data_IF_906976038672
#
_entry.id   IF_906976038672
#
_cell.length_a   1.000
_cell.length_b   1.000
_cell.length_c   1.000
_cell.angle_alpha   90.00
_cell.angle_beta   90.00
_cell.angle_gamma   90.00
#
_symmetry.space_group_name_H-M   'P 1'
#
loop_
_entity.id
_entity.type
_entity.pdbx_description
1 polymer ?
#
# COMPACT_ATOMS: atom_id res chain seq x y z
N UNK A 1 8.50 5.67 12.77
CA UNK A 1 7.77 5.01 11.56
C UNK A 1 8.47 3.65 11.09
N UNK A 2 9.97 3.59 11.16
CA UNK A 2 10.55 2.38 10.98
C UNK A 2 9.88 1.62 12.42
N UNK A 3 10.07 1.88 13.73
CA UNK A 3 9.44 0.71 14.12
C UNK A 3 8.05 0.65 14.84
N UNK A 4 6.90 1.69 14.20
CA UNK A 4 5.79 1.08 14.20
C UNK A 4 5.50 0.89 12.44
N UNK A 5 6.10 0.66 11.89
CA UNK A 5 5.92 -0.09 10.56
C UNK A 5 5.10 0.53 9.50
N UNK A 6 5.32 1.78 9.63
CA UNK A 6 4.36 2.33 9.07
C UNK A 6 5.18 2.35 7.13
N UNK A 7 4.07 1.45 6.49
CA UNK A 7 5.24 0.97 5.01
C UNK A 7 4.81 2.25 4.08
N UNK A 8 3.87 2.64 3.85
CA UNK A 8 4.06 4.00 2.98
C UNK A 8 4.87 5.23 3.06
N UNK A 9 5.52 5.24 3.71
CA UNK A 9 6.31 6.08 4.26
C UNK A 9 7.57 6.27 3.59
N UNK A 10 8.30 7.38 3.61
CA UNK A 10 9.97 7.21 3.70
C UNK A 10 10.84 5.54 4.45
N UNK A 11 10.25 5.28 4.95
CA UNK A 11 10.64 3.89 5.44
C UNK A 11 9.84 3.02 4.91
N UNK A 12 9.38 2.82 3.86
CA UNK A 12 7.87 1.57 3.55
C UNK A 12 7.99 0.98 2.00
N UNK A 13 6.73 0.38 1.34
CA UNK A 13 7.05 -0.05 0.18
C UNK A 13 6.18 1.08 -0.38
N UNK A 14 6.79 2.07 -1.89
CA UNK A 14 5.64 3.15 -2.34
C UNK A 14 5.58 4.24 -1.60
N UNK A 15 6.17 4.88 -1.43
CA UNK A 15 6.36 5.63 -0.37
C UNK A 15 5.66 7.23 -0.98
N UNK A 16 4.46 7.28 -0.21
CA UNK A 16 3.66 8.54 -0.98
C UNK A 16 2.80 9.33 0.85
N UNK A 17 3.23 8.77 1.18
CA UNK A 17 2.41 9.55 3.21
C UNK A 17 2.66 10.92 3.47
N UNK A 18 3.75 11.93 2.87
CA UNK A 18 4.51 12.80 3.67
C UNK A 18 4.64 14.39 3.11
N UNK A 19 4.95 15.38 3.81
CA UNK A 19 5.19 16.49 3.03
C UNK A 19 6.51 16.70 3.16
N UNK A 20 7.23 17.56 2.53
CA UNK A 20 8.38 17.87 2.31
C UNK A 20 8.13 19.79 2.91
N UNK A 21 8.78 20.13 3.88
CA UNK A 21 9.27 21.48 4.09
C UNK A 21 10.65 21.81 3.99
N UNK A 22 10.68 22.79 3.41
CA UNK A 22 12.01 23.66 3.18
C UNK A 22 11.73 25.07 4.41
N UNK A 23 12.95 24.93 5.01
CA UNK A 23 12.92 26.14 6.09
C UNK A 23 13.50 27.19 5.11
N UNK A 24 13.51 27.84 5.09
CA UNK A 24 14.24 29.20 4.39
C UNK A 24 15.46 29.43 5.28
N UNK A 25 14.94 30.03 6.36
CA UNK A 25 16.25 30.52 7.23
C UNK A 25 17.37 29.78 7.92
N UNK A 26 17.03 28.40 7.53
CA UNK A 26 18.07 27.49 8.04
C UNK A 26 18.52 26.48 6.78
N UNK A 27 18.38 26.96 5.51
CA UNK A 27 18.27 25.98 4.66
C UNK A 27 18.00 24.42 4.69
N UNK A 28 17.31 23.98 5.04
CA UNK A 28 17.11 22.48 5.76
C UNK A 28 16.14 22.03 4.99
N UNK A 29 15.51 20.98 4.77
CA UNK A 29 14.04 20.14 4.20
C UNK A 29 13.88 19.17 5.57
N UNK A 30 12.79 19.19 5.97
CA UNK A 30 12.19 18.59 6.91
C UNK A 30 11.11 17.42 6.14
N UNK A 31 11.06 16.21 6.95
CA UNK A 31 10.35 15.27 6.35
C UNK A 31 9.09 15.29 7.39
N UNK A 32 8.03 15.58 7.07
CA UNK A 32 6.73 15.23 7.94
C UNK A 32 5.65 14.16 7.66
N UNK A 33 5.75 13.42 8.51
CA UNK A 33 4.87 12.07 8.18
C UNK A 33 3.07 12.68 7.89
N UNK A 34 2.75 11.62 7.53
CA UNK A 34 1.24 11.89 7.35
C UNK A 34 0.62 10.30 7.34
N UNK A 35 -0.76 10.53 7.63
CA UNK A 35 -1.37 9.43 7.06
C UNK A 35 -0.69 7.66 7.86
N UNK A 36 -0.54 7.90 8.97
CA UNK A 36 0.06 6.64 9.69
C UNK A 36 -0.57 5.72 10.11
N UNK A 37 -1.94 5.18 9.81
CA UNK A 37 -2.95 4.24 10.69
C UNK A 37 -2.38 3.29 10.34
N UNK A 38 -1.79 3.03 8.81
CA UNK A 38 -1.23 1.32 8.57
C UNK A 38 -0.02 0.84 9.93
N UNK A 39 0.11 1.21 10.52
CA UNK A 39 1.59 1.32 11.82
C UNK A 39 0.75 0.65 12.85
N UNK A 40 1.47 -0.45 13.11
CA UNK A 40 1.22 -0.95 14.47
C UNK A 40 0.38 -2.64 14.25
N UNK A 41 0.84 -2.83 13.04
CA UNK A 41 0.43 -4.09 11.79
C UNK A 41 2.22 -5.01 11.80
N UNK A 42 1.59 -5.98 12.35
CA UNK A 42 2.62 -7.40 11.31
C UNK A 42 1.66 -7.61 10.55
N UNK A 43 2.38 -8.21 9.41
CA UNK A 43 1.80 -8.74 8.13
C UNK A 43 0.18 -8.13 8.45
N UNK A 44 0.70 -6.89 7.96
CA UNK A 44 -0.11 -5.71 7.84
C UNK A 44 -1.44 -5.95 5.90
N UNK A 45 -2.21 -6.49 5.80
CA UNK A 45 -3.02 -7.00 4.65
C UNK A 45 -2.57 -8.64 4.27
N UNK A 46 -2.45 -9.36 5.19
CA UNK A 46 -1.75 -10.21 5.07
C UNK A 46 -0.13 -10.46 4.20
N UNK A 47 0.32 -9.35 4.06
CA UNK A 47 1.55 -9.52 3.11
C UNK A 47 2.68 -8.43 3.77
N UNK A 48 3.01 -7.55 4.97
CA UNK A 48 4.05 -6.76 5.10
C UNK A 48 4.64 -7.43 6.33
N UNK A 49 5.47 -8.07 6.42
CA UNK A 49 6.28 -8.73 7.81
C UNK A 49 6.96 -8.00 8.09
N UNK A 50 6.53 -7.07 8.90
CA UNK A 50 7.32 -5.39 9.87
C UNK A 50 8.42 -6.62 10.92
N UNK A 51 7.56 -7.08 11.73
CA UNK A 51 8.39 -7.85 12.69
C UNK A 51 9.74 -8.67 12.27
N UNK A 52 9.59 -9.47 11.55
CA UNK A 52 10.60 -10.35 10.50
C UNK A 52 11.52 -9.67 9.44
N UNK A 53 10.38 -8.58 8.74
CA UNK A 53 11.54 -8.33 7.90
C UNK A 53 12.33 -6.82 7.87
N UNK A 54 12.03 -6.33 9.11
CA UNK A 54 12.22 -4.83 8.65
C UNK A 54 13.61 -5.06 10.30
N UNK A 55 14.89 -4.52 9.72
CA UNK A 55 15.57 -4.34 10.63
C UNK A 55 15.82 -2.69 11.46
N UNK A 56 16.07 -3.07 12.96
CA UNK A 56 15.93 -1.36 13.36
C UNK A 56 17.06 -0.65 13.13
N UNK A 57 18.30 -1.37 13.17
CA UNK A 57 19.98 -1.19 13.00
C UNK A 57 20.13 -0.87 11.42
N UNK A 58 19.53 -1.06 10.29
CA UNK A 58 19.38 -0.96 9.36
C UNK A 58 18.25 -0.55 8.59
N UNK A 59 18.02 1.15 8.17
CA UNK A 59 16.72 2.02 8.14
C UNK A 59 16.50 1.27 6.50
N UNK A 60 16.72 0.32 6.04
CA UNK A 60 16.20 -0.10 5.00
C UNK A 60 15.46 -0.91 4.37
N UNK A 61 14.27 -0.37 4.70
CA UNK A 61 12.78 -1.56 4.43
C UNK A 61 12.96 -1.94 3.09
N UNK A 62 12.69 -3.31 2.86
CA UNK A 62 12.89 -4.01 1.69
C UNK A 62 11.95 -2.78 0.61
N UNK A 63 12.90 -3.42 -0.90
CA UNK A 63 12.01 -2.12 -2.25
C UNK A 63 13.14 -1.67 -3.05
N UNK A 64 12.68 -1.07 -3.83
CA UNK A 64 13.48 0.19 -4.77
C UNK A 64 14.70 0.77 -3.90
N UNK A 65 15.60 1.00 -4.39
CA UNK A 65 16.64 1.66 -3.77
C UNK A 65 16.07 2.88 -3.38
N UNK A 66 16.36 3.78 -2.11
CA UNK A 66 16.06 4.85 -1.66
C UNK A 66 17.20 5.81 -1.44
N UNK A 67 17.70 6.91 -2.56
CA UNK A 67 18.84 7.58 -2.22
C UNK A 67 19.29 8.01 -1.39
N UNK A 68 18.41 8.99 -0.96
CA UNK A 68 18.53 9.66 0.96
C UNK A 68 18.59 8.65 1.62
N UNK A 69 18.17 7.47 1.82
CA UNK A 69 18.36 6.35 2.90
C UNK A 69 19.75 5.90 2.61
N UNK A 70 19.63 5.47 1.71
CA UNK A 70 21.12 4.66 0.97
C UNK A 70 22.33 5.50 1.20
N UNK A 71 22.35 7.16 0.93
CA UNK A 71 23.30 7.75 1.52
C UNK A 71 23.97 7.86 2.95
N UNK A 72 22.08 7.62 3.72
CA UNK A 72 22.57 6.93 5.36
C UNK A 72 23.30 6.29 5.78
N UNK A 73 23.06 5.11 4.99
CA UNK A 73 23.46 3.70 5.43
C UNK A 73 25.33 3.72 4.95
N UNK A 74 25.57 4.20 3.76
CA UNK A 74 26.43 4.16 2.80
C UNK A 74 28.09 5.36 3.34
N UNK A 75 27.20 6.13 4.36
CA UNK A 75 28.01 6.65 5.27
C UNK A 75 28.19 6.50 6.38
N UNK A 76 29.31 5.76 7.08
CA UNK A 76 29.23 5.18 8.62
C UNK A 76 29.10 6.22 9.99
N UNK A 77 29.56 7.44 9.44
CA UNK A 77 28.96 8.50 10.05
C UNK A 77 27.42 8.83 10.46
N UNK A 78 27.02 8.87 9.71
CA UNK A 78 25.47 8.83 9.38
C UNK A 78 24.53 8.09 9.81
N UNK A 79 25.24 6.77 9.95
CA UNK A 79 24.93 5.01 10.11
C UNK A 79 24.83 5.23 11.73
N UNK A 80 26.12 5.49 12.51
CA UNK A 80 26.31 5.57 13.84
C UNK A 80 25.13 6.18 14.20
N UNK A 81 25.05 7.62 13.74
CA UNK A 81 24.55 9.04 14.38
C UNK A 81 22.87 7.77 13.71
N UNK A 82 22.67 7.49 13.06
CA UNK A 82 21.17 7.12 12.77
C UNK A 82 21.03 6.01 13.69
N UNK A 83 21.44 5.11 14.57
CA UNK A 83 21.50 3.49 15.54
C UNK A 83 21.59 4.56 16.53
N UNK A 84 22.17 5.47 17.11
CA UNK A 84 22.23 6.38 18.53
C UNK A 84 20.56 6.71 18.40
N UNK A 85 20.26 7.48 17.44
CA UNK A 85 18.92 8.15 17.57
C UNK A 85 17.69 6.84 17.36
N UNK A 86 17.65 5.69 16.63
CA UNK A 86 16.82 4.73 16.59
C UNK A 86 17.25 4.08 17.92
N UNK A 87 18.17 3.87 19.17
CA UNK A 87 18.66 3.51 20.21
C UNK A 87 17.51 4.42 21.05
N UNK A 88 17.43 5.66 21.18
CA UNK A 88 16.99 6.99 21.95
C UNK A 88 14.94 6.91 21.82
N UNK A 89 14.86 7.22 20.84
CA UNK A 89 13.87 6.26 20.06
C UNK A 89 12.91 5.20 20.56
N UNK A 90 13.87 3.95 20.34
CA UNK A 90 13.49 2.58 21.20
C UNK A 90 12.99 2.78 22.53
N UNK A 91 14.04 3.29 23.79
CA UNK A 91 13.62 3.62 24.95
C UNK A 91 12.99 4.39 25.28
N UNK A 92 13.12 5.76 24.98
CA UNK A 92 11.96 6.72 25.68
C UNK A 92 11.10 7.10 25.09
N UNK A 93 10.57 6.20 23.90
CA UNK A 93 9.06 6.19 23.31
C UNK A 93 8.98 5.45 22.85
N UNK A 94 9.35 3.93 22.56
CA UNK A 94 8.42 2.85 21.93
C UNK A 94 8.55 2.16 22.90
N UNK A 95 9.91 2.32 23.93
CA UNK A 95 9.48 1.21 24.94
C UNK A 95 8.59 0.13 25.42
N UNK A 96 7.63 -0.71 25.82
CA UNK A 96 6.76 -1.33 26.18
C UNK A 96 6.30 -0.63 27.63
N UNK A 97 7.09 0.07 28.29
CA UNK A 97 6.77 0.50 29.47
C UNK A 97 6.47 1.63 29.42
N UNK A 98 6.58 2.36 27.96
CA UNK A 98 6.54 4.24 27.62
C UNK A 98 5.07 3.95 27.06
N UNK A 99 5.08 3.12 26.43
CA UNK A 99 4.49 2.64 25.28
C UNK A 99 2.72 2.59 25.45
N UNK A 100 2.95 1.55 26.25
CA UNK A 100 1.90 0.34 26.31
C UNK A 100 0.80 1.44 27.41
N UNK A 101 1.53 2.00 28.38
CA UNK A 101 0.24 2.78 28.85
C UNK A 101 -0.22 3.71 28.58
N UNK A 102 0.28 4.95 27.59
CA UNK A 102 -0.31 5.50 27.01
C UNK A 102 -1.61 5.08 25.94
N UNK A 103 -0.96 3.64 25.24
CA UNK A 103 -1.78 3.37 24.28
C UNK A 103 -3.44 2.80 25.25
N UNK A 104 -3.40 2.53 26.58
CA UNK A 104 -4.60 2.37 27.32
C UNK A 104 -5.36 3.50 27.58
N UNK A 105 -4.34 4.27 28.04
CA UNK A 105 -4.98 5.91 28.06
C UNK A 105 -5.74 6.49 27.45
N UNK A 106 -5.28 6.71 26.07
CA UNK A 106 -6.24 7.01 24.48
C UNK A 106 -7.67 6.09 24.22
N UNK A 107 -6.90 4.66 24.31
CA UNK A 107 -8.09 4.05 24.17
C UNK A 107 -9.25 4.10 25.32
N UNK A 108 -8.78 4.62 26.44
CA UNK A 108 -9.94 4.79 27.81
C UNK A 108 -10.12 6.08 27.45
N UNK A 109 -9.96 7.12 26.51
CA UNK A 109 -10.51 8.20 25.96
C UNK A 109 -11.76 8.10 25.30
N UNK A 110 -11.70 6.77 24.99
CA UNK A 110 -12.92 7.35 23.38
C UNK A 110 -13.80 5.61 23.99
N UNK A 111 -13.27 4.70 24.95
CA UNK A 111 -13.66 3.53 25.06
C UNK A 111 -15.56 3.55 24.89
N UNK A 112 -15.96 4.44 25.35
CA UNK A 112 -17.41 4.63 25.97
C UNK A 112 -18.45 5.21 24.31
N UNK A 113 -17.45 6.25 23.89
CA UNK A 113 -17.83 6.31 22.82
C UNK A 113 -18.12 5.36 21.50
N UNK A 114 -16.75 4.28 21.65
CA UNK A 114 -16.82 3.32 20.64
C UNK A 114 -17.89 2.23 21.27
N UNK A 115 -18.52 2.14 22.23
CA UNK A 115 -19.08 1.30 22.68
C UNK A 115 -20.86 1.16 22.19
N UNK A 116 -21.02 2.60 22.13
CA UNK A 116 -22.40 3.10 21.19
C UNK A 116 -21.67 3.07 19.76
N UNK A 117 -21.00 2.90 19.06
CA UNK A 117 -20.39 2.88 17.29
C UNK A 117 -20.91 1.88 16.32
N UNK A 118 -22.21 2.66 15.78
CA UNK A 118 -22.50 1.49 14.99
C UNK A 118 -22.09 1.06 13.65
N UNK A 119 -20.58 1.51 13.55
CA UNK A 119 -19.79 0.83 12.23
C UNK A 119 -19.22 -0.13 12.84
N UNK A 120 -18.52 -0.93 11.70
CA UNK A 120 -17.98 -2.48 12.03
C UNK A 120 -16.56 -2.19 12.60
N UNK A 121 -16.25 -3.02 13.31
CA UNK A 121 -15.23 -2.62 14.53
C UNK A 121 -14.34 -3.41 14.08
N UNK A 122 -13.52 -3.23 12.99
CA UNK A 122 -13.00 -3.71 11.95
C UNK A 122 -11.33 -3.18 12.16
N UNK A 123 -10.32 -4.04 11.75
CA UNK A 123 -8.90 -3.36 11.33
C UNK A 123 -8.89 -3.70 10.00
N UNK A 124 -8.65 -2.95 9.01
CA UNK A 124 -8.36 -2.85 7.66
C UNK A 124 -6.94 -3.96 7.43
N UNK A 125 -5.84 -3.54 8.11
CA UNK A 125 -4.92 -4.09 8.06
C UNK A 125 -4.39 -5.49 8.73
N UNK A 126 -5.56 -5.61 9.88
CA UNK A 126 -5.23 -7.12 10.41
C UNK A 126 -6.84 -7.38 10.62
N UNK A 127 -7.05 -8.14 9.25
CA UNK A 127 -8.96 -8.74 9.41
C UNK A 127 -9.29 -9.57 10.34
N UNK A 128 -8.14 -10.37 11.19
CA UNK A 128 -8.08 -11.33 12.33
C UNK A 128 -8.77 -10.59 13.75
N UNK A 129 -8.48 -9.14 13.65
CA UNK A 129 -9.20 -8.16 15.14
C UNK A 129 -10.65 -8.10 14.81
N UNK A 130 -11.28 -8.71 15.98
CA UNK A 130 -12.76 -8.48 15.99
C UNK A 130 -13.61 -7.45 16.45
N UNK A 131 -12.45 -6.72 17.37
CA UNK A 131 -13.84 -5.95 18.15
C UNK A 131 -12.39 -4.79 18.52
N UNK A 132 -12.65 -3.69 19.37
CA UNK A 132 -11.67 -2.64 19.82
C UNK A 132 -10.80 -3.27 20.61
N UNK A 133 -11.22 -4.24 21.23
CA UNK A 133 -10.67 -4.86 22.84
C UNK A 133 -9.70 -5.60 22.43
N UNK A 134 -9.80 -6.82 21.42
CA UNK A 134 -9.04 -7.35 19.94
C UNK A 134 -7.67 -6.60 19.39
N UNK A 135 -8.16 -5.64 18.68
CA UNK A 135 -7.46 -4.39 18.07
C UNK A 135 -6.32 -3.91 18.99
N UNK A 136 -6.67 -3.38 20.51
CA UNK A 136 -5.67 -2.96 21.37
C UNK A 136 -5.02 -4.00 21.61
N UNK A 137 -5.33 -5.09 21.93
CA UNK A 137 -4.52 -6.58 22.34
C UNK A 137 -3.36 -6.65 21.33
N UNK A 138 -3.54 -6.17 19.82
CA UNK A 138 -3.00 -6.96 18.69
C UNK A 138 -1.96 -5.91 18.90
N UNK A 139 -2.54 -4.43 18.69
CA UNK A 139 -1.07 -3.20 18.65
C UNK A 139 -0.34 -3.64 19.72
N UNK A 140 -0.82 -3.82 21.25
CA UNK A 140 0.12 -3.94 22.23
C UNK A 140 0.99 -5.03 22.30
N UNK A 141 0.47 -6.15 21.46
CA UNK A 141 1.78 -7.30 21.42
C UNK A 141 2.49 -7.06 20.32
N UNK A 142 1.94 -6.12 19.43
CA UNK A 142 3.01 -5.62 18.06
C UNK A 142 4.17 -4.83 18.65
N UNK A 143 3.30 -4.05 19.91
CA UNK A 143 4.69 -3.03 20.52
C UNK A 143 5.55 -3.97 21.24
N UNK A 144 4.81 -5.00 21.92
CA UNK A 144 6.03 -6.32 22.61
C UNK A 144 6.95 -6.71 21.77
N UNK A 145 6.64 -7.22 20.76
CA UNK A 145 7.47 -8.07 19.74
C UNK A 145 8.30 -7.49 19.02
N UNK A 146 7.65 -6.01 18.82
CA UNK A 146 8.85 -5.16 18.09
C UNK A 146 10.03 -4.10 18.52
N UNK A 147 9.59 -4.29 20.22
CA UNK A 147 10.64 -3.63 20.60
C UNK A 147 11.87 -5.13 21.09
N UNK A 148 10.98 -6.04 21.51
CA UNK A 148 12.51 -7.05 21.11
C UNK A 148 13.14 -7.29 20.40
N UNK A 149 12.72 -7.40 19.23
CA UNK A 149 13.39 -7.67 17.95
C UNK A 149 14.52 -6.49 17.23
N UNK A 150 13.85 -5.46 17.91
CA UNK A 150 14.69 -4.42 17.55
C UNK A 150 15.54 -4.06 18.25
N UNK A 151 15.13 -4.22 19.69
CA UNK A 151 16.40 -3.91 20.76
C UNK A 151 17.57 -5.11 20.39
N UNK A 152 17.24 -6.56 20.27
CA UNK A 152 18.39 -7.22 19.51
C UNK A 152 18.65 -6.96 18.79
N UNK A 153 18.32 -6.49 17.46
CA UNK A 153 19.10 -5.65 16.54
C UNK A 153 19.99 -4.48 16.46
N UNK A 154 19.34 -3.13 17.44
CA UNK A 154 20.32 -2.32 17.69
C UNK A 154 21.18 -2.96 18.55
N UNK A 155 21.49 -3.52 19.86
CA UNK A 155 22.51 -4.17 20.36
C UNK A 155 23.56 -5.11 19.95
N UNK A 156 22.99 -5.95 18.64
CA UNK A 156 24.05 -6.73 17.50
C UNK A 156 23.30 -6.38 16.09
N UNK A 157 24.14 -5.20 15.55
CA UNK A 157 23.67 -5.00 14.38
C UNK A 157 23.89 -5.64 13.12
N UNK A 158 24.67 -6.58 13.31
CA UNK A 158 25.39 -7.64 12.19
C UNK A 158 25.69 -6.73 10.48
N UNK A 159 25.97 -7.55 10.20
CA UNK A 159 25.72 -6.97 8.50
C UNK A 159 24.57 -6.40 7.72
N UNK A 160 24.62 -5.66 6.99
CA UNK A 160 23.73 -4.92 6.09
C UNK A 160 22.70 -6.26 5.46
N UNK A 161 21.47 -6.50 6.03
CA UNK A 161 20.53 -8.03 5.88
C UNK A 161 20.60 -7.17 3.87
N UNK A 162 20.38 -8.73 3.39
CA UNK A 162 20.24 -8.71 2.28
C UNK A 162 18.88 -8.16 1.41
N UNK A 163 19.03 -7.03 0.57
CA UNK A 163 17.87 -6.17 0.44
C UNK A 163 17.00 -7.39 -0.21
N UNK A 164 15.92 -8.14 0.15
CA UNK A 164 14.66 -8.95 -0.74
C UNK A 164 14.25 -7.74 -2.18
N UNK A 165 14.95 -8.28 -3.14
CA UNK A 165 14.43 -7.27 -4.51
C UNK A 165 13.38 -7.78 -5.03
N UNK A 166 12.05 -7.31 -4.24
CA UNK A 166 10.95 -7.32 -5.02
C UNK A 166 11.29 -6.90 -6.33
N UNK A 167 11.24 -8.12 -7.71
CA UNK A 167 11.77 -7.18 -9.16
C UNK A 167 11.11 -6.21 -8.89
N UNK A 168 10.89 -4.97 -9.94
CA UNK A 168 10.34 -4.22 -10.44
C UNK A 168 9.14 -4.38 -10.62
N UNK A 169 7.73 -4.08 -10.03
CA UNK A 169 6.54 -4.71 -10.18
C UNK A 169 6.62 -4.22 -11.85
N UNK A 170 6.41 -5.07 -12.52
CA UNK A 170 5.92 -4.64 -14.02
C UNK A 170 4.73 -4.91 -13.71
N UNK A 171 3.89 -3.98 -14.46
CA UNK A 171 2.71 -3.43 -14.65
C UNK A 171 1.94 -4.54 -14.66
N UNK A 172 1.10 -5.05 -14.33
CA UNK A 172 0.14 -6.18 -14.46
C UNK A 172 -0.25 -6.24 -15.35
N UNK A 173 -0.24 -7.82 -15.51
CA UNK A 173 0.13 -8.06 -17.41
C UNK A 173 -1.27 -9.13 -17.42
N UNK A 174 -2.18 -8.59 -18.61
CA UNK A 174 -3.19 -10.36 -18.95
C UNK A 174 -2.42 -11.46 -19.06
N UNK A 175 -3.10 -12.12 -17.59
CA UNK A 175 -2.83 -13.84 -18.12
C UNK A 175 -3.28 -14.52 -19.31
N UNK A 176 -3.01 -15.94 -19.16
CA UNK A 176 -3.35 -16.75 -19.99
C UNK A 176 -5.36 -16.63 -20.02
N UNK A 177 -6.18 -17.26 -20.88
CA UNK A 177 -7.40 -17.37 -20.23
C UNK A 177 -7.59 -18.32 -19.50
N UNK A 178 -8.90 -17.80 -18.80
CA UNK A 178 -9.06 -18.42 -17.45
C UNK A 178 -10.40 -18.14 -17.28
N UNK A 179 -11.13 -19.31 -16.07
CA UNK A 179 -12.53 -19.26 -16.02
C UNK A 179 -13.16 -17.82 -15.04
N UNK A 180 -12.24 -17.33 -14.26
CA UNK A 180 -12.61 -16.51 -13.43
C UNK A 180 -11.98 -14.71 -14.61
N UNK A 181 -11.62 -14.92 -15.70
CA UNK A 181 -11.72 -14.18 -16.32
C UNK A 181 -12.81 -13.00 -16.06
N UNK A 182 -13.02 -11.48 -16.15
CA UNK A 182 -14.05 -10.51 -16.35
C UNK A 182 -14.81 -11.23 -17.23
N UNK A 183 -15.99 -10.95 -17.39
CA UNK A 183 -17.02 -10.98 -18.91
C UNK A 183 -17.87 -10.01 -19.24
N UNK A 184 -19.19 -9.65 -20.08
CA UNK A 184 -20.08 -9.22 -20.35
C UNK A 184 -19.27 -7.42 -20.33
N UNK A 185 -18.00 -7.24 -20.57
CA UNK A 185 -18.00 -5.61 -20.36
C UNK A 185 -18.78 -5.13 -21.89
N UNK A 186 -19.24 -3.93 -20.95
CA UNK A 186 -19.94 -3.30 -21.84
C UNK A 186 -19.93 -1.76 -21.55
N UNK A 187 -20.52 -1.19 -22.36
CA UNK A 187 -20.54 0.71 -21.77
C UNK A 187 -22.26 0.80 -21.20
N UNK A 188 -22.20 1.49 -20.46
CA UNK A 188 -23.68 1.83 -19.82
C UNK A 188 -23.97 3.59 -19.24
N UNK A 189 -22.96 4.31 -19.99
CA UNK A 189 -22.84 5.65 -19.97
C UNK A 189 -21.69 6.23 -21.08
N UNK A 190 -22.35 7.57 -21.40
CA UNK A 190 -21.58 7.95 -22.73
C UNK A 190 -22.04 9.43 -22.78
N UNK A 191 -20.47 10.38 -22.97
CA UNK A 191 -20.68 11.66 -23.24
C UNK A 191 -19.84 12.07 -24.12
N UNK A 192 -19.97 13.31 -24.78
CA UNK A 192 -18.59 13.76 -25.01
C UNK A 192 -17.17 13.71 -24.82
N UNK A 193 -17.14 13.44 -23.14
CA UNK A 193 -15.99 13.57 -22.28
C UNK A 193 -15.89 12.54 -21.42
N UNK A 194 -17.06 11.83 -21.42
CA UNK A 194 -16.94 10.47 -20.36
C UNK A 194 -17.79 9.35 -20.95
N UNK A 195 -16.91 7.98 -21.23
CA UNK A 195 -17.28 6.52 -20.99
C UNK A 195 -17.41 6.24 -19.81
N UNK A 196 -18.75 5.43 -19.45
CA UNK A 196 -18.93 4.78 -18.21
C UNK A 196 -19.23 3.11 -18.52
N UNK A 197 -18.55 2.21 -18.15
CA UNK A 197 -18.30 0.71 -18.60
C UNK A 197 -18.35 -0.24 -17.19
N UNK A 198 -19.40 -0.95 -17.61
CA UNK A 198 -19.63 -2.07 -16.39
C UNK A 198 -19.48 -3.48 -17.30
N UNK A 199 -18.54 -4.69 -16.22
CA UNK A 199 -18.05 -5.78 -16.53
C UNK A 199 -19.05 -6.61 -15.75
N UNK A 200 -18.81 -7.98 -15.78
CA UNK A 200 -19.32 -9.10 -14.62
C UNK A 200 -18.02 -9.24 -14.26
N UNK A 201 -18.28 -9.70 -12.62
CA UNK A 201 -16.85 -10.16 -12.18
C UNK A 201 -16.79 -11.38 -11.70
N UNK A 202 -16.07 -12.01 -12.55
CA UNK A 202 -15.94 -13.47 -12.29
C UNK A 202 -14.61 -14.03 -11.27
N UNK A 203 -13.93 -12.74 -10.77
CA UNK A 203 -12.96 -13.30 -9.60
C UNK A 203 -13.19 -13.74 -8.39
N UNK A 204 -12.40 -14.50 -7.71
CA UNK A 204 -12.31 -14.17 -6.01
C UNK A 204 -11.13 -13.84 -5.34
N UNK A 205 -11.36 -13.30 -4.98
CA UNK A 205 -10.13 -12.66 -3.73
C UNK A 205 -8.79 -11.72 -4.80
N UNK A 206 -9.05 -11.38 -6.06
CA UNK A 206 -8.49 -10.31 -6.71
C UNK A 206 -8.11 -9.54 -5.58
N UNK A 207 -6.95 -8.47 -6.43
CA UNK A 207 -6.85 -7.19 -5.31
C UNK A 207 -7.27 -6.06 -6.24
N UNK A 208 -8.49 -5.99 -7.18
CA UNK A 208 -9.00 -5.36 -8.05
C UNK A 208 -8.94 -5.61 -9.67
N UNK A 209 -9.31 -4.62 -10.75
CA UNK A 209 -9.16 -5.10 -12.11
C UNK A 209 -8.51 -3.79 -13.00
N UNK A 210 -8.09 -4.22 -13.88
CA UNK A 210 -7.21 -3.51 -14.76
C UNK A 210 -8.42 -2.84 -15.90
N UNK A 211 -8.72 -2.28 -16.51
CA UNK A 211 -9.26 -1.60 -17.97
C UNK A 211 -8.17 -1.20 -19.07
N UNK A 212 -8.00 -1.95 -19.65
CA UNK A 212 -7.03 -1.46 -21.30
C UNK A 212 -8.03 -0.73 -21.91
N UNK A 213 -7.35 -0.02 -22.60
CA UNK A 213 -7.91 0.92 -23.57
C UNK A 213 -6.23 0.86 -25.11
N UNK A 214 -7.22 0.47 -26.58
CA UNK A 214 -6.72 1.01 -27.25
C UNK A 214 -7.51 2.13 -27.98
N UNK A 215 -6.45 2.89 -28.83
CA UNK A 215 -7.18 4.05 -29.45
C UNK A 215 -7.36 3.77 -31.13
N UNK A 216 -8.48 4.33 -31.56
CA UNK A 216 -9.04 3.72 -32.77
C UNK A 216 -9.40 2.45 -33.04
N UNK A 217 -10.42 2.37 -34.02
CA UNK A 217 -10.97 0.75 -34.50
C UNK A 217 -9.66 0.29 -34.02
N UNK A 218 -8.68 0.43 -35.26
CA UNK A 218 -7.46 -0.58 -35.23
C UNK A 218 -6.55 -0.17 -35.09
N UNK A 219 -6.57 0.85 -34.51
CA UNK A 219 -5.21 1.44 -33.28
C UNK A 219 -4.25 0.53 -32.76
N UNK A 220 -3.24 0.93 -32.18
CA UNK A 220 -2.15 0.47 -31.63
C UNK A 220 -2.37 -0.62 -30.14
N UNK A 221 -1.51 -1.48 -29.91
CA UNK A 221 -1.87 -2.31 -28.67
C UNK A 221 -2.33 -1.56 -27.71
N UNK A 222 -3.22 -2.76 -27.36
CA UNK A 222 -4.01 -2.03 -26.27
C UNK A 222 -2.90 -2.09 -24.68
N UNK A 223 -3.35 -0.97 -23.69
CA UNK A 223 -2.40 -0.43 -22.74
C UNK A 223 -3.38 -0.44 -21.59
N UNK A 224 -2.62 -0.66 -20.24
CA UNK A 224 -3.07 -0.54 -18.83
C UNK A 224 -3.49 1.15 -18.73
N UNK A 225 -5.17 1.16 -18.95
CA UNK A 225 -5.61 2.32 -18.84
C UNK A 225 -6.08 3.26 -17.47
N UNK A 226 -7.16 2.16 -16.61
CA UNK A 226 -7.82 2.41 -15.32
C UNK A 226 -7.29 1.69 -14.59
N UNK A 227 -6.78 1.21 -13.36
CA UNK A 227 -6.51 0.60 -12.08
C UNK A 227 -8.10 0.69 -11.58
N UNK A 228 -8.70 -0.65 -11.26
CA UNK A 228 -9.67 -0.40 -10.22
C UNK A 228 -9.67 -1.16 -8.84
N UNK A 229 -8.94 -0.88 -7.87
CA UNK A 229 -8.71 -1.55 -6.90
C UNK A 229 -9.57 -2.04 -6.12
N UNK A 230 -9.56 -2.94 -5.35
CA UNK A 230 -11.04 -3.11 -4.40
C UNK A 230 -11.53 -4.41 -5.16
N UNK A 231 -12.07 -5.43 -3.82
CA UNK A 231 -12.79 -7.02 -4.44
C UNK A 231 -14.29 -6.09 -5.04
N UNK A 232 -14.72 -7.33 -5.58
CA UNK A 232 -15.94 -6.87 -6.39
C UNK A 232 -16.33 -5.31 -7.08
N UNK A 233 -15.17 -4.72 -7.91
CA UNK A 233 -14.92 -3.20 -8.42
C UNK A 233 -15.41 -3.65 -9.76
N UNK A 234 -16.71 -3.34 -10.16
CA UNK A 234 -17.23 -4.22 -11.85
C UNK A 234 -17.45 -2.78 -12.48
N UNK A 235 -16.99 -1.75 -11.92
CA UNK A 235 -17.62 -0.40 -12.82
C UNK A 235 -16.15 0.35 -13.02
N UNK A 236 -15.91 0.81 -14.18
CA UNK A 236 -15.20 2.51 -14.55
C UNK A 236 -15.35 2.88 -15.18
N UNK A 237 -14.86 4.51 -15.21
CA UNK A 237 -15.06 5.49 -15.49
C UNK A 237 -14.07 6.49 -16.84
N UNK A 238 -13.76 6.42 -17.87
CA UNK A 238 -13.06 6.68 -18.78
C UNK A 238 -13.04 8.43 -18.73
N UNK A 239 -12.94 9.25 -18.01
CA UNK A 239 -12.78 10.91 -18.66
C UNK A 239 -11.96 11.32 -19.51
N UNK A 240 -10.51 10.30 -19.72
CA UNK A 240 -9.89 10.93 -20.49
C UNK A 240 -10.02 10.89 -22.20
N UNK A 241 -11.41 11.00 -22.40
CA UNK A 241 -11.58 10.44 -24.19
C UNK A 241 -12.15 11.67 -24.81
N UNK A 242 -12.07 11.34 -25.97
CA UNK A 242 -12.12 12.69 -27.10
C UNK A 242 -13.40 12.80 -27.71
N UNK A 243 -14.15 13.58 -27.98
CA UNK A 243 -15.44 13.82 -28.91
C UNK A 243 -14.97 13.44 -29.82
N UNK A 244 -15.91 12.33 -30.77
CA UNK A 244 -15.58 12.05 -32.27
C UNK A 244 -14.68 10.86 -32.11
N UNK A 245 -13.95 10.43 -30.96
CA UNK A 245 -12.62 9.73 -31.35
C UNK A 245 -13.37 8.06 -31.07
N UNK A 246 -12.83 7.22 -31.67
CA UNK A 246 -13.32 5.74 -31.40
C UNK A 246 -11.86 5.11 -30.56
N UNK A 247 -12.27 4.78 -29.34
CA UNK A 247 -11.44 3.61 -28.47
C UNK A 247 -12.17 2.33 -28.43
N UNK A 248 -11.08 1.26 -28.10
CA UNK A 248 -11.39 -0.11 -27.54
C UNK A 248 -10.82 -0.38 -26.47
N UNK A 249 -11.74 -1.15 -25.45
CA UNK A 249 -11.65 -1.78 -24.27
C UNK A 249 -11.14 -2.80 -23.51
N UNK A 250 -10.95 -3.56 -22.93
CA UNK A 250 -11.01 -4.83 -22.48
C UNK A 250 -10.62 -5.09 -20.71
N UNK A 251 -11.23 -5.85 -20.33
CA UNK A 251 -10.23 -5.92 -18.69
C UNK A 251 -9.97 -6.83 -18.27
N UNK A 252 -9.34 -7.37 -17.08
CA UNK A 252 -9.17 -8.39 -16.60
C UNK A 252 -8.49 -7.86 -15.08
N UNK A 253 -9.09 -8.64 -14.71
CA UNK A 253 -8.88 -8.86 -12.59
C UNK A 253 -7.17 -9.28 -12.02
N UNK A 254 -6.72 -8.83 -11.32
CA UNK A 254 -5.20 -9.00 -11.27
C UNK A 254 -5.07 -9.77 -9.30
N UNK A 255 -4.95 -10.94 -9.41
CA UNK A 255 -4.58 -11.63 -8.27
C UNK A 255 -3.46 -11.23 -7.17
N UNK A 256 -3.28 -11.29 -6.17
CA UNK A 256 -2.04 -11.04 -5.34
C UNK A 256 -1.31 -12.34 -5.27
N UNK A 257 -0.65 -12.44 -5.53
CA UNK A 257 0.59 -13.71 -5.56
C UNK A 257 2.01 -13.56 -4.46
N UNK A 258 2.43 -14.66 -3.98
CA UNK A 258 4.00 -14.02 -2.96
C UNK A 258 4.64 -13.29 -4.05
N UNK A 259 5.10 -13.71 -5.61
CA UNK A 259 5.66 -13.14 -6.93
C UNK A 259 5.31 -11.86 -7.10
N UNK A 260 4.06 -11.60 -6.83
CA UNK A 260 3.47 -9.90 -7.28
C UNK A 260 2.56 -10.47 -7.36
N UNK A 261 1.64 -9.50 -8.81
CA UNK A 261 -0.25 -9.51 -9.11
C UNK A 261 0.39 -10.37 -10.38
N UNK A 262 -0.53 -11.39 -10.51
CA UNK A 262 -0.91 -12.29 -11.89
C UNK A 262 -2.42 -11.44 -12.10
N UNK A 263 -2.66 -11.05 -13.71
CA UNK A 263 -3.57 -11.13 -14.42
C UNK A 263 -4.37 -12.14 -14.40
N UNK A 264 -5.98 -12.29 -14.44
CA UNK A 264 -6.31 -13.40 -14.95
C UNK A 264 -6.26 -13.44 -17.05
N UNK A 265 -7.33 -13.54 -17.83
CA UNK A 265 -7.87 -13.85 -18.96
C UNK A 265 -8.95 -12.40 -19.05
N UNK A 266 -8.72 -12.00 -19.85
CA UNK A 266 -9.01 -10.80 -21.12
C UNK A 266 -10.91 -11.31 -20.86
N UNK A 267 -11.69 -10.01 -20.37
CA UNK A 267 -12.96 -10.36 -20.84
C UNK A 267 -13.27 -9.92 -22.85
N UNK A 268 -14.42 -9.98 -23.28
CA UNK A 268 -14.47 -9.69 -24.84
C UNK A 268 -14.27 -8.35 -24.66
N UNK A 269 -14.11 -7.77 -25.94
CA UNK A 269 -13.79 -6.55 -26.25
C UNK A 269 -14.55 -5.78 -26.68
N UNK A 270 -14.60 -4.08 -26.52
CA UNK A 270 -15.58 -3.67 -27.19
C UNK A 270 -15.31 -2.45 -28.14
N UNK A 271 -15.89 -1.78 -28.85
CA UNK A 271 -15.44 -0.56 -29.60
C UNK A 271 -16.24 0.38 -29.61
N UNK A 272 -16.09 1.34 -29.10
CA UNK A 272 -16.74 2.58 -28.65
C UNK A 272 -16.50 4.04 -29.42
N UNK A 273 -16.90 4.51 -30.06
CA UNK A 273 -17.09 6.18 -30.59
C UNK A 273 -17.71 6.84 -30.13
N UNK A 274 -17.04 7.81 -29.50
CA UNK A 274 -17.49 8.41 -28.13
C UNK A 274 -18.09 9.94 -29.28
N UNK A 275 -19.52 10.41 -28.10
CA UNK A 275 -20.29 11.53 -29.02
C UNK A 275 -19.70 12.75 -29.18
N UNK A 276 -20.06 13.53 -30.25
CA UNK A 276 -19.46 14.52 -31.05
C UNK A 276 -19.66 15.56 -30.12
N UNK A 277 -20.99 15.72 -29.39
CA UNK A 277 -21.17 16.61 -28.36
C UNK A 277 -22.38 16.03 -26.78
#
# INVERSE_FOLDING_TARGET
>A
MLFAGAFDQLTGWNPHNYYLYHEPKADRWHYLPWDLDVGFADNAFGRVPVIAGWNAAWPIPGGSPRPLIERIVDNPRLLVRYRCLADRILEDHFHPKVLLPRIDALYGQVKDDLADDPFPHRRATNPEDRDFNTIVASIKNFVRRRYKTARSQLDDPGNRPRIVRNPPRRPPQPGKPSKDAPTELRVIGKTASKITLKWKDNANGEAGHVLQRADGENGPQFRNHIGRPGRESSLAEDTGVVAGRTYRYRVYAVHPTPDGYRGTGLSNVITVRVPDE
#
